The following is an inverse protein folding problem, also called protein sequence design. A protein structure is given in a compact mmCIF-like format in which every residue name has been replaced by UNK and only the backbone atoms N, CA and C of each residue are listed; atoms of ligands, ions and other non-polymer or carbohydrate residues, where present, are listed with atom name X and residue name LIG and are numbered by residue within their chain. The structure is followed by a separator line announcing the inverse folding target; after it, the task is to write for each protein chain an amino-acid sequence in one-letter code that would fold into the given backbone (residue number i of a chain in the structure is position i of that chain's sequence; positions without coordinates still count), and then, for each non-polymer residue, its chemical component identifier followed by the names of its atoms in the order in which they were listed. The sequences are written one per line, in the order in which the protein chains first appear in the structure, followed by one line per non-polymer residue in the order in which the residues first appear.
data_IF_342695384750
#
_entry.id   IF_342695384750
#
_cell.length_a   1.000
_cell.length_b   1.000
_cell.length_c   1.000
_cell.angle_alpha   90.00
_cell.angle_beta   90.00
_cell.angle_gamma   90.00
#
_symmetry.space_group_name_H-M   'P 1'
#
loop_
_entity.id
_entity.type
_entity.pdbx_description
1 polymer ?
#
# COMPACT_ATOMS: atom_id res chain seq x y z
N UNK A 1 18.25 1.55 0.55
CA UNK A 1 18.79 3.06 1.15
C UNK A 1 17.84 3.53 1.49
N UNK A 2 17.74 4.48 2.66
CA UNK A 2 16.82 5.66 3.05
C UNK A 2 15.11 5.21 3.21
N UNK A 3 14.60 4.35 4.05
CA UNK A 3 13.25 4.45 4.43
C UNK A 3 12.56 6.40 3.79
N UNK A 4 13.55 7.32 4.51
CA UNK A 4 13.42 8.98 4.46
C UNK A 4 13.28 8.64 3.16
N UNK A 5 13.21 8.14 2.00
CA UNK A 5 13.21 8.64 0.62
C UNK A 5 12.21 7.83 -0.02
N UNK A 6 11.94 7.08 0.30
CA UNK A 6 10.49 5.92 -0.06
C UNK A 6 9.59 6.79 0.89
N UNK A 7 9.59 7.24 2.53
CA UNK A 7 8.30 7.94 3.13
C UNK A 7 8.36 9.44 2.56
N UNK A 8 9.46 9.92 1.84
CA UNK A 8 9.08 11.34 1.28
C UNK A 8 8.40 10.88 -0.21
N UNK A 9 8.62 10.36 -1.10
CA UNK A 9 7.65 9.84 -2.26
C UNK A 9 6.34 9.57 -1.73
N UNK A 10 6.04 8.54 -0.52
CA UNK A 10 4.96 8.28 -0.32
C UNK A 10 4.21 9.17 0.28
N UNK A 11 4.87 10.22 1.19
CA UNK A 11 4.53 11.82 1.69
C UNK A 11 4.07 12.54 0.19
N UNK A 12 4.86 12.77 -0.46
CA UNK A 12 4.34 13.79 -1.86
C UNK A 12 3.13 13.51 -2.17
N UNK A 13 3.08 11.71 -1.94
CA UNK A 13 1.91 11.31 -2.71
C UNK A 13 1.38 11.70 -2.10
N UNK A 14 0.74 10.94 -0.55
CA UNK A 14 -0.30 11.44 0.15
C UNK A 14 -0.37 12.92 0.22
N UNK A 15 0.32 14.18 0.02
CA UNK A 15 0.11 15.41 0.18
C UNK A 15 -0.72 16.10 -0.67
N UNK A 16 -0.67 15.40 -2.34
CA UNK A 16 -1.93 15.53 -2.97
C UNK A 16 -3.31 15.52 -3.37
N UNK A 17 -3.62 14.62 -2.37
CA UNK A 17 -4.98 14.39 -2.35
C UNK A 17 -5.05 14.22 -0.98
N UNK A 18 -7.11 15.10 -0.75
CA UNK A 18 -7.34 15.66 0.29
C UNK A 18 -7.51 14.57 1.17
N UNK A 19 -7.32 13.14 0.43
CA UNK A 19 -7.86 12.07 2.01
C UNK A 19 -6.92 10.68 1.24
N UNK A 20 -5.33 10.61 1.64
CA UNK A 20 -4.69 9.71 1.95
C UNK A 20 -4.59 8.61 2.78
N UNK A 21 -5.04 7.63 2.94
CA UNK A 21 -4.83 6.88 4.25
C UNK A 21 -3.37 6.10 3.52
N UNK A 22 -2.58 6.72 4.63
CA UNK A 22 -0.81 5.88 4.09
C UNK A 22 -0.84 4.51 5.80
N UNK A 23 -0.80 3.79 4.63
CA UNK A 23 -1.00 2.42 6.11
C UNK A 23 0.43 1.63 5.49
N UNK A 24 1.74 1.95 6.49
CA UNK A 24 2.70 1.46 6.70
C UNK A 24 2.35 -0.13 8.02
N UNK A 25 2.33 -1.04 7.20
CA UNK A 25 2.14 -1.92 7.89
C UNK A 25 3.69 -2.94 7.95
N UNK A 26 4.47 -2.34 8.41
CA UNK A 26 5.74 -2.96 8.69
C UNK A 26 5.23 -4.58 9.77
N UNK A 27 4.56 -4.98 9.96
CA UNK A 27 4.98 -6.31 10.92
C UNK A 27 3.69 -7.10 10.86
N UNK A 28 3.07 -6.97 9.79
CA UNK A 28 1.91 -7.81 9.20
C UNK A 28 1.86 -8.99 8.15
N UNK A 29 2.51 -9.70 8.91
CA UNK A 29 2.81 -11.36 8.89
C UNK A 29 1.39 -12.36 9.27
N UNK A 30 0.52 -11.60 9.95
CA UNK A 30 -0.65 -12.18 10.40
C UNK A 30 -1.98 -11.67 9.37
N UNK A 31 -2.77 -12.72 9.01
CA UNK A 31 -4.01 -12.41 8.26
C UNK A 31 -5.19 -11.71 8.93
N UNK A 32 -5.35 -11.76 10.04
CA UNK A 32 -6.45 -11.24 11.02
C UNK A 32 -6.01 -9.75 11.29
N UNK A 33 -4.75 -9.26 11.16
CA UNK A 33 -4.52 -8.23 11.28
C UNK A 33 -5.10 -6.95 9.57
N UNK A 34 -4.89 -7.41 8.54
CA UNK A 34 -5.21 -6.77 7.24
C UNK A 34 -6.85 -6.54 7.34
N UNK A 35 -7.18 -7.94 8.50
CA UNK A 35 -8.90 -7.87 8.26
C UNK A 35 -9.06 -6.86 9.45
N UNK A 36 -8.64 -6.27 10.52
CA UNK A 36 -8.94 -5.32 11.47
C UNK A 36 -8.55 -3.75 10.99
N UNK A 37 -7.29 -3.91 10.01
CA UNK A 37 -7.20 -2.68 9.31
C UNK A 37 -8.46 -2.17 8.56
N UNK A 38 -8.65 -2.75 7.76
CA UNK A 38 -9.75 -2.97 6.18
C UNK A 38 -11.02 -2.77 7.40
N UNK A 39 -11.69 -2.95 8.46
CA UNK A 39 -12.72 -3.05 9.27
C UNK A 39 -12.42 -1.25 9.90
N UNK A 40 -10.86 -1.19 9.76
CA UNK A 40 -11.06 0.66 10.77
C UNK A 40 -10.97 1.36 9.36
N UNK A 41 -10.65 0.76 8.51
CA UNK A 41 -10.58 2.12 6.64
C UNK A 41 -12.15 2.00 6.72
N UNK A 42 -12.79 0.99 6.63
CA UNK A 42 -14.62 1.57 6.45
C UNK A 42 -15.35 1.92 7.28
N UNK A 43 -14.43 2.31 8.48
CA UNK A 43 -15.20 3.36 9.41
C UNK A 43 -14.51 5.12 9.04
N UNK A 44 -13.26 4.77 8.54
CA UNK A 44 -12.58 6.01 8.25
C UNK A 44 -12.52 6.60 6.71
N UNK A 45 -12.62 5.69 5.75
CA UNK A 45 -12.85 6.30 4.58
C UNK A 45 -14.28 6.47 3.84
N UNK A 46 -14.44 7.52 3.33
CA UNK A 46 -15.66 7.57 2.73
C UNK A 46 -15.63 6.81 1.36
N UNK A 47 -16.77 6.15 1.22
CA UNK A 47 -16.59 5.19 -0.33
C UNK A 47 -16.45 6.31 -1.19
N UNK A 48 -15.53 5.38 -2.61
CA UNK A 48 -15.67 6.51 -3.86
C UNK A 48 -14.75 7.76 -3.72
N UNK A 49 -14.58 8.66 -2.36
CA UNK A 49 -13.36 9.59 -2.07
C UNK A 49 -12.33 9.53 -1.35
N UNK A 50 -11.96 8.35 -1.04
CA UNK A 50 -10.84 7.78 -0.74
C UNK A 50 -9.99 7.36 -1.42
N UNK A 51 -8.54 7.82 -1.23
CA UNK A 51 -7.51 7.37 -1.90
C UNK A 51 -6.51 6.21 -1.23
N UNK A 52 -6.36 4.91 -1.45
CA UNK A 52 -5.70 4.16 -0.32
C UNK A 52 -4.60 3.35 -1.08
N UNK A 53 -3.41 4.03 0.03
CA UNK A 53 -1.85 3.40 -0.51
C UNK A 53 -1.38 2.49 1.08
N UNK A 54 -1.57 0.99 0.62
CA UNK A 54 -0.99 -0.20 1.27
C UNK A 54 0.47 -0.31 1.26
N UNK A 55 1.16 -0.07 1.90
CA UNK A 55 2.36 -0.89 2.21
C UNK A 55 2.81 -1.94 2.60
N UNK A 56 2.63 -2.93 2.62
CA UNK A 56 3.14 -4.39 3.05
C UNK A 56 3.58 -5.73 2.59
N UNK A 57 3.72 -7.22 3.21
CA UNK A 57 4.75 -8.01 2.26
C UNK A 57 3.57 -8.37 1.04
N UNK A 58 4.93 -9.01 0.08
CA UNK A 58 3.58 -9.54 -0.87
C UNK A 58 2.73 -10.64 -0.48
N UNK A 59 2.82 -11.25 0.16
CA UNK A 59 1.92 -12.31 0.86
C UNK A 59 0.76 -11.79 1.31
N UNK A 60 0.45 -10.68 1.18
CA UNK A 60 -0.69 -10.15 1.56
C UNK A 60 -1.44 -9.69 0.04
N UNK A 61 -1.15 -10.43 -0.89
CA UNK A 61 -1.12 -9.46 -2.51
C UNK A 61 -3.05 -9.96 -2.42
N UNK A 62 -3.40 -11.15 -2.51
CA UNK A 62 -4.85 -11.76 -2.39
C UNK A 62 -5.57 -10.77 -1.82
N UNK A 63 -5.41 -10.96 -0.75
CA UNK A 63 -6.18 -10.79 0.69
C UNK A 63 -6.21 -9.37 0.76
N UNK A 64 -5.34 -8.12 0.59
CA UNK A 64 -5.36 -6.79 -0.25
C UNK A 64 -6.27 -6.58 -1.16
N UNK A 65 -6.23 -7.33 -2.05
CA UNK A 65 -7.24 -7.45 -3.31
C UNK A 65 -8.33 -7.99 -2.76
N UNK A 66 -8.42 -8.78 -2.13
CA UNK A 66 -10.00 -9.02 -2.20
C UNK A 66 -11.10 -8.27 -0.95
N UNK A 67 -10.52 -7.77 -0.02
CA UNK A 67 -10.66 -6.57 1.19
C UNK A 67 -10.81 -5.64 0.57
N UNK A 68 -10.05 -4.75 0.54
CA UNK A 68 -9.78 -3.55 0.15
C UNK A 68 -9.84 -2.79 -1.68
N UNK A 69 -10.38 -4.13 -2.92
CA UNK A 69 -9.91 -4.00 -3.99
C UNK A 69 -8.41 -2.98 -4.55
N UNK A 70 -7.50 -3.51 -3.97
CA UNK A 70 -6.28 -2.94 -4.25
C UNK A 70 -5.52 -3.92 -5.26
N UNK A 71 -4.63 -2.94 -6.22
CA UNK A 71 -3.36 -3.97 -7.33
C UNK A 71 -2.57 -3.26 -6.85
N UNK A 72 -1.23 -3.95 -7.24
CA UNK A 72 0.46 -3.93 -6.89
C UNK A 72 0.46 -2.98 -7.76
N UNK A 73 1.51 -1.57 -7.47
CA UNK A 73 2.44 -1.25 -8.37
C UNK A 73 3.46 -2.02 -8.92
N UNK A 74 3.83 -1.50 -9.84
CA UNK A 74 5.64 -2.04 -10.39
C UNK A 74 6.25 -1.43 -9.11
N UNK A 75 6.23 -0.10 -8.57
CA UNK A 75 7.02 0.34 -7.48
C UNK A 75 7.67 -0.93 -6.67
N UNK A 76 8.89 -0.97 -6.10
CA UNK A 76 9.83 -1.88 -5.70
C UNK A 76 10.19 -1.34 -4.38
N UNK A 77 9.51 -1.50 -3.19
CA UNK A 77 10.27 -0.68 -2.00
C UNK A 77 11.65 -1.61 -1.28
N UNK A 78 12.80 -0.97 -1.16
CA UNK A 78 14.18 -1.32 -1.10
C UNK A 78 14.56 -1.58 -0.01
N UNK A 79 14.63 -2.50 1.19
CA UNK A 79 14.96 -2.55 2.55
C UNK A 79 16.83 -1.81 1.98
N UNK A 80 17.28 -1.41 3.16
CA UNK A 80 18.87 -1.11 3.32
C UNK A 80 19.30 -2.29 4.23
N UNK A 81 18.31 -3.46 4.98
CA UNK A 81 18.43 -4.91 5.32
C UNK A 81 17.73 -5.66 4.36
N UNK A 82 18.65 -6.82 4.42
CA UNK A 82 17.95 -8.34 3.95
C UNK A 82 16.83 -8.71 5.06
N UNK A 83 15.63 -8.32 4.69
CA UNK A 83 13.95 -8.54 5.14
C UNK A 83 14.18 -9.58 4.73
N UNK A 84 13.78 -11.10 5.00
CA UNK A 84 13.30 -12.64 4.73
C UNK A 84 11.75 -12.66 3.84
N UNK A 85 11.00 -11.22 3.63
CA UNK A 85 10.18 -10.73 2.80
C UNK A 85 10.12 -9.79 1.87
N UNK A 86 9.78 -10.04 0.80
CA UNK A 86 9.45 -9.30 -0.68
C UNK A 86 8.08 -8.00 0.11
N UNK A 87 8.26 -6.99 -0.22
CA UNK A 87 7.52 -5.79 -0.04
C UNK A 87 6.81 -5.40 -1.03
N UNK A 88 5.53 -4.94 -1.24
CA UNK A 88 4.94 -4.18 -2.59
C UNK A 88 3.84 -2.95 -1.73
N UNK A 89 3.62 -2.24 -2.81
CA UNK A 89 2.80 -1.10 -2.94
C UNK A 89 1.57 -1.52 -3.51
N UNK A 90 0.41 -1.22 -2.80
CA UNK A 90 -1.14 -1.39 -3.13
C UNK A 90 -1.91 -0.09 -3.35
N UNK A 91 -2.87 -0.20 -4.28
CA UNK A 91 -3.27 1.13 -4.24
C UNK A 91 -4.75 1.03 -4.71
N UNK A 92 -5.88 1.76 -4.39
CA UNK A 92 -7.02 1.32 -5.22
C UNK A 92 -7.32 2.61 -6.59
N UNK A 93 -6.07 3.16 -6.63
CA UNK A 93 -6.48 4.40 -8.10
C UNK A 93 -5.14 4.02 -8.45
N UNK A 94 -4.94 4.58 -10.24
CA UNK A 94 -3.88 4.39 -10.78
C UNK A 94 -2.50 5.44 -10.11
N UNK A 95 -2.02 4.65 -9.76
CA UNK A 95 -0.25 5.44 -9.10
C UNK A 95 -0.14 6.23 -10.07
N UNK A 96 0.02 6.22 -11.65
CA UNK A 96 0.56 6.20 -12.95
C UNK A 96 2.48 6.15 -12.66
N UNK A 97 3.40 7.33 -13.15
CA UNK A 97 4.69 7.21 -12.86
C UNK A 97 5.37 7.12 -11.69
N UNK A 98 4.38 7.87 -10.46
CA UNK A 98 4.93 7.82 -9.49
C UNK A 98 4.87 6.60 -8.61
N UNK A 99 4.72 5.32 -9.03
CA UNK A 99 4.37 4.23 -8.40
C UNK A 99 4.73 3.28 -9.53
N UNK A 100 5.12 3.65 -10.90
CA UNK A 100 5.12 2.96 -12.38
C UNK A 100 4.01 2.44 -12.49
N UNK A 101 2.89 2.78 -12.10
CA UNK A 101 1.34 2.11 -12.32
C UNK A 101 0.78 1.15 -11.76
N UNK A 102 0.33 0.83 -12.08
CA UNK A 102 -0.05 -1.14 -11.76
C UNK A 102 0.57 -1.92 -12.37
N UNK A 103 0.98 -3.50 -11.64
CA UNK A 103 1.71 -4.16 -12.28
C UNK A 103 0.30 -4.85 -13.61
N UNK A 104 0.67 -5.18 -14.30
CA UNK A 104 -0.08 -6.32 -15.49
C UNK A 104 0.05 -7.40 -14.88
N UNK A 105 -1.54 -8.23 -14.41
CA UNK A 105 -1.89 -9.63 -14.16
C UNK A 105 -1.24 -10.47 -15.73
N UNK A 106 -0.76 -11.30 -14.95
CA UNK A 106 0.12 -11.98 -16.34
C UNK A 106 -1.36 -13.18 -16.58
#
# INVERSE_FOLDING_TARGET
MNVSEDESQLSAIARKFLTVYYICCAWLQSKECLEKVTQTISFLAQPRESHLLLLTGEVQRDRAAELLGLRACNFRPRHSSKLGNEFRVFTNYDAGERLGGWEQEQ
#
